data_IF_911446961319
#
_entry.id   IF_911446961319
#
_cell.length_a   1.000
_cell.length_b   1.000
_cell.length_c   1.000
_cell.angle_alpha   90.00
_cell.angle_beta   90.00
_cell.angle_gamma   90.00
#
_symmetry.space_group_name_H-M   'P 1'
#
loop_
_entity.id
_entity.type
_entity.pdbx_description
1 polymer ?
#
# COMPACT_ATOMS: atom_id res chain seq x y z
N UNK A 1 13.18 -16.14 13.77
CA UNK A 1 13.62 -14.89 12.71
C UNK A 1 12.83 -13.68 12.43
N UNK A 2 13.72 -12.77 12.19
CA UNK A 2 12.99 -11.40 12.63
C UNK A 2 12.67 -10.88 11.14
N UNK A 3 11.35 -10.31 11.53
CA UNK A 3 10.47 -10.14 10.28
C UNK A 3 11.13 -8.92 9.53
N UNK A 4 11.06 -8.51 8.52
CA UNK A 4 11.70 -7.24 7.80
C UNK A 4 10.12 -6.40 8.59
N UNK A 5 10.17 -5.09 8.36
CA UNK A 5 9.58 -4.10 8.34
C UNK A 5 8.17 -3.65 7.49
N UNK A 6 8.51 -3.95 6.09
CA UNK A 6 7.97 -4.02 4.94
C UNK A 6 6.93 -4.98 5.05
N UNK A 7 7.18 -6.33 5.73
CA UNK A 7 6.26 -7.18 5.91
C UNK A 7 5.36 -7.55 6.71
N UNK A 8 5.42 -6.76 8.14
CA UNK A 8 5.38 -6.42 9.45
C UNK A 8 3.84 -5.61 8.73
N UNK A 9 4.20 -4.28 8.00
CA UNK A 9 3.42 -3.47 7.79
C UNK A 9 2.45 -4.26 6.69
N UNK A 10 2.66 -5.06 5.70
CA UNK A 10 2.20 -5.88 4.66
C UNK A 10 1.06 -6.53 5.86
N UNK A 11 1.42 -7.63 6.10
CA UNK A 11 1.06 -8.42 7.00
C UNK A 11 -0.15 -7.97 8.02
N UNK A 12 0.48 -6.95 8.84
CA UNK A 12 -1.03 -6.17 9.60
C UNK A 12 -2.48 -5.87 9.16
N UNK A 13 -1.64 -5.17 7.96
CA UNK A 13 -2.77 -4.45 6.62
C UNK A 13 -3.55 -5.36 6.61
N UNK A 14 -3.14 -6.49 5.95
CA UNK A 14 -4.11 -7.89 5.76
C UNK A 14 -4.98 -8.39 6.90
N UNK A 15 -4.36 -8.71 8.03
CA UNK A 15 -4.91 -8.89 9.20
C UNK A 15 -6.06 -8.06 9.49
N UNK A 16 -5.85 -6.81 9.74
CA UNK A 16 -6.08 -5.58 9.74
C UNK A 16 -7.66 -5.61 9.18
N UNK A 17 -7.67 -5.69 7.81
CA UNK A 17 -9.03 -6.08 7.12
C UNK A 17 -9.43 -7.36 6.97
N UNK A 18 -8.81 -8.04 7.65
CA UNK A 18 -9.81 -9.36 7.61
C UNK A 18 -9.93 -9.75 6.48
N UNK A 19 -8.80 -10.08 5.82
CA UNK A 19 -8.71 -10.93 3.89
C UNK A 19 -8.27 -12.02 4.34
N UNK A 20 -9.64 -12.89 3.62
CA UNK A 20 -9.28 -14.35 3.92
C UNK A 20 -8.17 -15.32 3.33
N UNK A 21 -7.41 -14.49 2.20
CA UNK A 21 -6.66 -14.79 1.14
C UNK A 21 -5.14 -14.98 1.83
N UNK A 22 -4.33 -15.63 1.42
CA UNK A 22 -2.84 -15.47 0.97
C UNK A 22 -2.73 -14.80 -0.48
N UNK A 23 -1.87 -13.24 0.05
CA UNK A 23 -1.41 -12.83 -0.93
C UNK A 23 -0.34 -12.50 -1.21
N UNK A 24 -0.33 -12.20 -2.64
CA UNK A 24 1.41 -11.47 -3.17
C UNK A 24 0.94 -10.15 -3.37
N UNK A 25 2.22 -9.29 -3.00
CA UNK A 25 2.37 -7.86 -3.01
C UNK A 25 4.09 -7.78 -3.54
N UNK A 26 3.63 -7.00 -4.65
CA UNK A 26 4.95 -6.67 -5.27
C UNK A 26 5.39 -4.88 -4.53
N UNK A 27 6.64 -4.66 -4.32
CA UNK A 27 7.02 -3.59 -3.76
C UNK A 27 8.48 -3.28 -4.08
N UNK A 28 8.24 -1.97 -4.99
CA UNK A 28 9.51 -1.99 -5.37
C UNK A 28 10.39 -0.70 -4.76
N UNK A 29 11.01 -0.42 -4.43
CA UNK A 29 12.01 1.24 -4.10
C UNK A 29 12.76 1.66 -5.06
N UNK A 30 12.24 2.69 -5.17
CA UNK A 30 13.20 3.52 -6.30
C UNK A 30 13.58 4.80 -5.93
N UNK A 31 13.63 5.61 -6.80
CA UNK A 31 14.14 7.23 -7.07
C UNK A 31 13.10 8.20 -7.42
N UNK A 32 13.59 9.28 -7.22
CA UNK A 32 12.42 10.68 -7.54
C UNK A 32 12.52 10.29 -9.12
N UNK A 33 13.62 10.28 -9.83
CA UNK A 33 13.33 10.02 -11.19
C UNK A 33 13.00 9.05 -11.88
N UNK A 34 12.87 7.54 -11.10
CA UNK A 34 12.51 6.44 -11.78
C UNK A 34 11.07 6.65 -11.09
N UNK A 35 10.44 6.98 -10.47
CA UNK A 35 9.16 6.78 -10.01
C UNK A 35 8.18 8.20 -10.50
N UNK A 36 8.84 9.29 -11.42
CA UNK A 36 8.71 10.24 -11.88
C UNK A 36 8.16 9.51 -13.63
N UNK A 37 9.12 8.87 -13.78
CA UNK A 37 9.03 8.21 -15.14
C UNK A 37 7.60 6.68 -15.08
N UNK A 38 7.31 6.40 -14.27
CA UNK A 38 6.74 5.61 -13.93
C UNK A 38 5.28 6.10 -13.86
N UNK A 39 5.39 7.32 -13.25
CA UNK A 39 4.41 8.14 -13.21
C UNK A 39 3.46 9.01 -14.16
N UNK A 40 4.78 9.12 -15.27
CA UNK A 40 4.60 9.64 -16.15
C UNK A 40 3.86 8.95 -17.46
N UNK A 41 4.44 7.40 -17.65
CA UNK A 41 3.60 6.13 -18.12
C UNK A 41 2.57 5.88 -17.91
N UNK A 42 2.70 5.74 -16.31
CA UNK A 42 1.24 4.68 -16.20
C UNK A 42 0.05 6.00 -15.87
N UNK A 43 0.28 7.00 -15.19
CA UNK A 43 -0.58 7.72 -15.44
C UNK A 43 -0.85 9.27 -15.72
N UNK A 44 -0.12 9.80 -16.85
CA UNK A 44 0.53 10.41 -17.64
C UNK A 44 0.59 12.03 -16.96
N UNK A 45 1.08 11.67 -15.78
CA UNK A 45 1.69 12.36 -14.73
C UNK A 45 2.96 12.51 -14.53
N UNK A 46 3.54 13.65 -15.44
CA UNK A 46 5.02 14.12 -15.68
C UNK A 46 5.50 14.23 -14.14
N UNK A 47 5.41 13.94 -12.96
CA UNK A 47 6.18 14.49 -11.37
C UNK A 47 6.70 13.32 -10.74
N UNK A 48 7.41 13.70 -9.95
CA UNK A 48 7.67 12.56 -8.55
C UNK A 48 6.59 12.44 -7.70
N UNK A 49 6.33 11.53 -6.89
CA UNK A 49 5.34 11.39 -5.99
C UNK A 49 6.11 10.69 -4.95
N UNK A 50 5.77 10.19 -3.59
CA UNK A 50 6.27 9.25 -2.69
C UNK A 50 5.47 8.18 -2.87
N UNK A 51 4.76 7.81 -3.34
CA UNK A 51 4.35 5.91 -3.67
C UNK A 51 3.34 5.63 -4.64
N UNK A 52 2.94 5.16 -5.41
CA UNK A 52 2.79 4.67 -6.45
C UNK A 52 1.41 3.61 -6.09
N UNK A 53 0.21 3.28 -5.99
CA UNK A 53 -0.05 2.26 -5.87
C UNK A 53 -1.32 1.59 -7.00
N UNK A 54 -0.91 -0.06 -7.56
CA UNK A 54 -1.28 -0.32 -8.20
C UNK A 54 -2.23 -1.81 -8.27
N UNK A 55 -3.82 -1.30 -7.75
CA UNK A 55 -4.46 -2.79 -7.38
C UNK A 55 -4.80 -3.03 -8.61
N UNK A 56 -4.14 -4.89 -8.29
CA UNK A 56 -5.20 -5.79 -9.54
C UNK A 56 -6.72 -5.67 -9.31
N UNK A 57 -7.13 -6.08 -7.94
CA UNK A 57 -8.79 -6.20 -7.98
C UNK A 57 -9.51 -4.63 -7.78
N UNK A 58 -10.88 -4.83 -8.27
CA UNK A 58 -11.88 -3.95 -8.45
C UNK A 58 -12.60 -4.22 -7.05
N UNK A 59 -12.93 -3.48 -6.34
CA UNK A 59 -13.66 -3.31 -5.18
C UNK A 59 -15.26 -3.23 -5.36
N UNK A 60 -16.63 -3.09 -5.61
CA UNK A 60 -17.30 -2.63 -4.96
C UNK A 60 -17.78 -1.69 -3.29
N UNK A 61 -17.25 -2.44 -2.39
CA UNK A 61 -17.29 -1.85 -1.47
C UNK A 61 -15.16 -2.33 -0.81
N UNK A 62 -14.71 -1.28 -0.51
CA UNK A 62 -13.49 -0.51 0.16
C UNK A 62 -13.18 -2.16 0.69
N UNK A 63 -12.47 -2.82 1.06
CA UNK A 63 -12.02 -3.86 2.32
C UNK A 63 -12.87 -4.98 2.24
N UNK A 64 -14.60 -5.07 0.75
CA UNK A 64 -14.77 -6.46 0.56
C UNK A 64 -14.35 -7.30 -0.33
N UNK A 65 -13.86 -9.09 0.26
CA UNK A 65 -12.85 -10.13 -0.85
C UNK A 65 -14.46 -10.54 -0.84
N UNK A 66 -15.65 -10.34 -0.80
CA UNK A 66 -16.07 -11.60 -1.35
C UNK A 66 -16.77 -12.50 -2.05
N UNK A 67 -16.39 -11.08 -3.45
CA UNK A 67 -16.17 -11.10 -4.82
C UNK A 67 -14.95 -12.07 -5.23
N UNK A 68 -14.08 -11.89 -4.98
CA UNK A 68 -12.64 -12.07 -5.77
C UNK A 68 -12.72 -13.35 -6.42
N UNK A 69 -13.21 -13.90 -5.19
CA UNK A 69 -12.68 -15.37 -6.00
C UNK A 69 -13.49 -15.80 -7.67
N UNK A 70 -14.27 -15.38 -7.76
CA UNK A 70 -15.39 -15.25 -9.28
C UNK A 70 -14.11 -15.12 -10.22
N UNK A 71 -13.29 -14.45 -9.76
CA UNK A 71 -12.21 -13.98 -10.92
C UNK A 71 -10.83 -14.67 -10.79
N UNK A 72 -10.99 -16.10 -11.52
CA UNK A 72 -10.00 -16.77 -11.66
C UNK A 72 -8.45 -16.05 -11.76
N UNK A 73 -8.70 -15.14 -12.45
CA UNK A 73 -7.38 -14.18 -13.21
C UNK A 73 -6.39 -13.44 -11.85
N UNK A 74 -7.15 -13.18 -10.93
CA UNK A 74 -6.49 -12.47 -9.83
C UNK A 74 -5.66 -13.60 -9.14
N UNK A 75 -5.82 -14.57 -9.28
CA UNK A 75 -5.15 -16.00 -8.26
C UNK A 75 -3.79 -16.30 -8.88
N UNK A 76 -2.53 -16.37 -8.46
CA UNK A 76 -1.17 -16.70 -9.35
C UNK A 76 -1.38 -18.24 -9.56
N UNK A 77 -1.13 -18.70 -10.69
CA UNK A 77 -1.76 -20.30 -11.40
C UNK A 77 -1.24 -21.25 -10.67
N UNK A 78 0.33 -20.68 -9.79
CA UNK A 78 1.24 -21.54 -9.12
C UNK A 78 1.14 -22.19 -7.70
N UNK A 79 0.20 -20.29 -7.50
CA UNK A 79 0.80 -21.07 -5.44
C UNK A 79 -0.78 -20.18 -4.91
N UNK A 80 -1.54 -20.15 -5.80
CA UNK A 80 -3.01 -19.69 -5.44
C UNK A 80 -3.49 -18.81 -5.13
N UNK A 81 -1.86 -17.80 -4.62
CA UNK A 81 -1.85 -16.44 -4.00
C UNK A 81 -3.04 -15.84 -4.63
N UNK A 82 -3.74 -14.86 -3.56
CA UNK A 82 -4.48 -13.42 -4.19
C UNK A 82 -3.30 -12.50 -4.94
N UNK A 83 -3.10 -11.96 -6.00
CA UNK A 83 -2.70 -10.80 -6.75
C UNK A 83 -2.74 -9.86 -6.39
N UNK A 84 -2.32 -9.09 -5.06
CA UNK A 84 -3.17 -8.22 -4.68
C UNK A 84 -2.88 -6.56 -5.36
N UNK A 85 -1.78 -6.94 -5.78
CA UNK A 85 -1.37 -5.62 -6.55
C UNK A 85 0.15 -4.64 -5.87
N UNK A 86 0.64 -4.14 -6.76
CA UNK A 86 2.42 -3.33 -6.99
C UNK A 86 2.04 -2.50 -6.21
N UNK A 87 3.01 -2.39 -5.33
CA UNK A 87 3.56 -0.96 -5.23
C UNK A 87 4.82 -0.17 -5.34
N UNK A 88 5.05 1.13 -5.39
CA UNK A 88 6.41 1.35 -5.96
C UNK A 88 6.64 2.84 -5.25
N UNK A 89 7.83 2.79 -4.00
CA UNK A 89 8.00 3.95 -3.60
C UNK A 89 9.36 4.23 -3.45
N UNK A 90 9.35 5.93 -3.67
CA UNK A 90 10.48 6.60 -3.80
C UNK A 90 10.70 6.83 -2.50
N UNK A 91 12.29 6.04 -2.59
CA UNK A 91 13.41 6.25 -1.23
C UNK A 91 13.44 7.49 -1.04
N UNK A 92 13.75 8.65 -1.81
CA UNK A 92 13.93 10.10 -1.46
C UNK A 92 13.16 10.98 -1.02
N UNK A 93 12.01 10.54 -1.31
CA UNK A 93 10.90 11.08 -0.63
C UNK A 93 10.66 10.73 1.03
N UNK A 94 11.03 9.26 0.92
CA UNK A 94 10.62 8.68 2.17
C UNK A 94 11.72 9.25 3.12
N UNK A 95 13.57 9.52 2.87
CA UNK A 95 13.90 10.58 3.81
C UNK A 95 13.62 12.11 3.52
N UNK A 96 13.19 12.76 2.45
CA UNK A 96 12.83 14.09 2.81
C UNK A 96 11.65 14.23 3.80
N UNK A 97 10.64 13.56 3.50
CA UNK A 97 9.16 13.85 4.48
C UNK A 97 9.58 13.05 5.99
N UNK A 98 10.65 12.28 6.32
CA UNK A 98 10.95 11.43 7.21
C UNK A 98 11.33 12.92 8.59
N UNK A 99 12.45 13.80 7.86
CA UNK A 99 13.06 14.65 8.22
C UNK A 99 12.03 15.96 7.58
N UNK A 100 11.18 16.07 7.35
CA UNK A 100 9.98 17.16 7.39
C UNK A 100 8.82 16.86 8.61
N UNK A 101 8.39 15.79 8.61
CA UNK A 101 7.44 15.83 9.95
C UNK A 101 7.95 15.31 10.90
N UNK A 102 9.56 15.31 10.97
CA UNK A 102 10.64 14.72 12.41
C UNK A 102 9.68 13.15 12.68
N UNK A 103 10.27 12.35 11.81
CA UNK A 103 10.04 10.91 11.91
C UNK A 103 10.76 10.23 11.66
N UNK A 104 10.98 8.65 12.45
CA UNK A 104 12.16 8.10 11.55
C UNK A 104 12.03 7.81 10.36
N UNK A 105 12.83 7.16 9.88
CA UNK A 105 13.12 6.60 8.44
C UNK A 105 12.28 5.19 8.40
N UNK A 106 12.09 5.05 9.61
CA UNK A 106 11.20 3.32 9.50
C UNK A 106 9.92 3.45 9.59
N UNK A 107 9.51 4.66 10.31
CA UNK A 107 8.02 5.08 10.40
C UNK A 107 7.36 6.29 9.30
N UNK A 108 8.18 6.65 8.61
CA UNK A 108 7.75 7.12 7.14
C UNK A 108 7.25 6.01 5.83
N UNK A 109 8.61 5.53 6.11
CA UNK A 109 8.61 4.34 5.44
C UNK A 109 7.23 2.63 5.83
N UNK A 110 6.75 2.78 6.83
CA UNK A 110 5.92 1.93 6.97
C UNK A 110 4.34 2.86 7.25
N UNK A 111 4.67 4.11 6.96
CA UNK A 111 3.20 4.72 6.80
C UNK A 111 2.79 4.76 5.58
N UNK A 112 3.99 4.88 4.60
CA UNK A 112 3.28 4.82 3.03
C UNK A 112 2.87 3.12 2.56
N UNK A 113 3.39 2.59 3.33
CA UNK A 113 3.20 1.15 2.74
C UNK A 113 1.89 0.64 3.39
N UNK A 114 1.46 1.13 4.64
CA UNK A 114 -0.18 0.88 5.13
C UNK A 114 -1.14 2.42 4.54
N UNK A 115 -0.97 3.40 3.67
CA UNK A 115 -0.94 3.66 3.08
C UNK A 115 -1.62 3.12 1.75
N UNK A 116 -0.36 3.00 0.67
CA UNK A 116 -0.85 2.06 -0.10
C UNK A 116 -1.26 0.60 -0.79
N UNK A 117 -1.39 -0.06 1.18
CA UNK A 117 -1.93 -1.24 1.10
C UNK A 117 -3.68 -0.90 1.27
N UNK A 118 -3.86 0.25 2.45
CA UNK A 118 -5.10 0.62 2.10
C UNK A 118 -6.04 1.02 0.77
N UNK A 119 -4.91 1.49 -0.58
CA UNK A 119 -5.37 1.88 -1.83
C UNK A 119 -5.41 0.44 -2.78
N UNK A 120 -4.81 -0.48 -2.06
CA UNK A 120 -4.68 -2.46 -2.96
C UNK A 120 -6.22 -2.74 -2.46
N UNK A 121 -6.77 -2.19 -1.44
CA UNK A 121 -7.84 -2.96 -0.39
C UNK A 121 -9.19 -1.93 -0.97
N UNK A 122 -8.90 -0.81 -1.99
CA UNK A 122 -10.14 -0.19 -2.67
C UNK A 122 -10.37 1.16 -1.74
N UNK A 123 -9.89 1.65 -0.64
CA UNK A 123 -10.22 2.44 -0.34
C UNK A 123 -9.29 3.84 -0.82
N UNK A 124 -9.73 4.69 -1.09
CA UNK A 124 -9.71 6.04 -2.30
C UNK A 124 -9.62 6.97 -0.94
N UNK A 125 -9.36 8.17 -1.05
CA UNK A 125 -9.54 9.57 -1.03
C UNK A 125 -9.93 10.64 -1.60
N UNK A 126 -10.57 10.65 -2.58
CA UNK A 126 -11.42 11.68 -3.67
C UNK A 126 -12.08 12.43 -2.94
N UNK A 127 -12.91 11.77 -2.37
CA UNK A 127 -13.92 13.00 -1.18
C UNK A 127 -13.48 12.73 -0.05
N UNK A 128 -13.91 13.95 0.81
CA UNK A 128 -13.93 13.82 1.96
C UNK A 128 -14.32 13.05 3.16
N UNK A 129 -15.44 12.12 2.91
CA UNK A 129 -16.04 10.80 3.98
C UNK A 129 -15.00 10.04 3.32
N UNK A 130 -14.62 9.02 2.18
CA UNK A 130 -13.40 8.69 1.81
C UNK A 130 -12.41 8.94 2.81
N UNK A 131 -11.66 10.21 2.39
CA UNK A 131 -10.68 10.51 2.95
C UNK A 131 -10.21 10.72 4.51
N UNK A 132 -11.78 10.72 5.11
CA UNK A 132 -11.53 10.69 6.61
C UNK A 132 -11.64 8.79 7.05
N UNK A 133 -12.65 8.14 6.29
CA UNK A 133 -12.60 6.96 6.46
C UNK A 133 -10.58 6.05 6.66
N UNK A 134 -10.04 6.30 5.37
CA UNK A 134 -8.72 5.91 4.90
C UNK A 134 -8.01 6.50 5.91
N UNK A 135 -7.91 7.76 6.53
CA UNK A 135 -7.33 8.11 7.59
C UNK A 135 -7.21 7.57 8.82
N UNK A 136 -8.30 7.09 9.27
CA UNK A 136 -9.04 6.50 10.01
C UNK A 136 -8.19 4.86 10.33
N UNK A 137 -8.39 4.38 9.03
CA UNK A 137 -8.26 3.01 9.37
C UNK A 137 -6.56 3.01 8.86
N UNK A 138 -5.54 3.76 8.55
CA UNK A 138 -4.47 3.94 8.36
C UNK A 138 -3.95 4.62 9.86
N UNK A 139 -4.02 4.97 10.20
CA UNK A 139 -3.86 5.04 11.88
C UNK A 139 -4.12 3.94 12.76
N UNK A 140 -5.11 3.38 12.81
CA UNK A 140 -5.33 2.07 14.05
C UNK A 140 -4.35 0.99 13.01
N UNK A 141 -3.91 0.90 11.61
CA UNK A 141 -2.86 0.02 11.46
C UNK A 141 -1.61 0.60 11.58
N UNK A 142 -1.20 1.60 11.98
CA UNK A 142 -0.13 2.39 12.82
C UNK A 142 0.10 2.10 13.68
N UNK A 143 -0.89 2.10 14.52
CA UNK A 143 -0.81 1.19 16.11
C UNK A 143 -0.88 0.16 16.19
N UNK A 144 -1.40 -0.42 15.35
CA UNK A 144 -1.10 -1.95 15.26
C UNK A 144 0.51 -2.74 15.25
N UNK A 145 1.07 -1.95 13.84
CA UNK A 145 2.15 -1.90 13.78
C UNK A 145 3.61 -1.47 14.80
N UNK A 146 2.99 -0.56 16.09
CA UNK A 146 3.54 0.40 16.67
C UNK A 146 5.52 0.18 16.07
N UNK A 147 5.51 1.07 15.10
CA UNK A 147 6.48 1.96 15.11
C UNK A 147 6.76 3.05 15.59
N UNK A 148 7.74 3.16 16.19
CA UNK A 148 7.41 4.85 16.78
C UNK A 148 7.97 5.73 16.10
N UNK A 149 8.23 6.89 16.12
CA UNK A 149 8.68 8.30 15.48
C UNK A 149 10.07 8.30 15.51
#
# INVERSE_FOLDING_TARGET
TRRSSDLLVIETSLDYVKCPYETEVSLLLTTDEEIKEINRMQRQIDRATDVLSFPMADYETPGDFSHLDEDAGLFHPDTGELMLGDIVISVDKVFEQAEEYGHSLLREYAFLIAHSMLHLFGYDHMEEVERKEMEMHQKKIMELVNITR
#
